data_IF_259509239247
#
_entry.id   IF_259509239247
#
_cell.length_a   1.000
_cell.length_b   1.000
_cell.length_c   1.000
_cell.angle_alpha   90.00
_cell.angle_beta   90.00
_cell.angle_gamma   90.00
#
_symmetry.space_group_name_H-M   'P 1'
#
loop_
_entity.id
_entity.type
_entity.pdbx_description
1 polymer ?
#
# COMPACT_ATOMS: atom_id res chain seq x y z
N UNK A 1 -23.16 15.04 4.38
CA UNK A 1 -22.11 15.33 5.29
C UNK A 1 -21.76 13.89 6.09
N UNK A 2 -20.69 13.38 4.88
CA UNK A 2 -20.84 11.79 5.47
C UNK A 2 -18.98 11.75 6.66
N UNK A 3 -19.61 11.49 7.37
CA UNK A 3 -19.09 11.24 8.64
C UNK A 3 -17.73 10.80 8.62
N UNK A 4 -16.67 11.23 8.71
CA UNK A 4 -14.75 10.62 8.45
C UNK A 4 -14.60 10.42 9.86
N UNK A 5 -15.29 10.25 10.69
CA UNK A 5 -14.97 10.12 12.49
C UNK A 5 -15.47 8.40 12.62
N UNK A 6 -15.66 7.42 11.62
CA UNK A 6 -15.19 6.05 11.97
C UNK A 6 -13.95 5.67 11.75
N UNK A 7 -12.90 6.44 11.53
CA UNK A 7 -11.43 5.61 11.58
C UNK A 7 -11.21 5.28 13.20
N UNK A 8 -11.29 4.09 13.18
CA UNK A 8 -11.02 3.15 14.01
C UNK A 8 -9.64 3.57 14.87
N UNK A 9 -9.24 4.26 15.84
CA UNK A 9 -8.04 4.28 16.80
C UNK A 9 -7.08 3.30 17.18
N UNK A 10 -5.67 3.43 17.03
CA UNK A 10 -5.07 2.78 17.49
C UNK A 10 -3.76 3.24 18.06
N UNK A 11 -3.65 3.35 19.42
CA UNK A 11 -2.73 4.14 20.19
C UNK A 11 -1.66 2.69 20.86
N UNK A 12 -0.46 3.15 20.42
CA UNK A 12 1.18 2.53 21.01
C UNK A 12 1.35 3.21 21.36
N UNK A 13 1.81 2.91 22.73
CA UNK A 13 3.03 3.58 23.99
C UNK A 13 4.51 2.97 23.43
N UNK A 14 4.66 4.16 23.71
CA UNK A 14 6.56 3.95 23.52
C UNK A 14 7.04 3.57 25.11
N UNK A 15 8.25 2.47 25.16
CA UNK A 15 8.92 1.80 26.49
C UNK A 15 10.27 2.02 25.94
N UNK A 16 10.74 2.40 27.15
CA UNK A 16 12.54 2.88 27.21
C UNK A 16 13.12 1.78 26.91
N UNK A 17 14.12 1.32 25.44
CA UNK A 17 14.83 0.06 25.20
C UNK A 17 13.99 -0.87 24.58
N UNK A 18 13.97 -0.86 23.39
CA UNK A 18 13.72 -1.59 22.11
C UNK A 18 12.47 -2.42 22.30
N UNK A 19 11.49 -2.53 23.17
CA UNK A 19 10.38 -3.05 22.97
C UNK A 19 8.68 -2.42 23.00
N UNK A 20 8.19 -2.41 21.95
CA UNK A 20 6.86 -2.20 21.92
C UNK A 20 5.95 -2.68 22.88
N UNK A 21 5.12 -2.50 23.47
CA UNK A 21 4.32 -2.93 24.29
C UNK A 21 2.96 -2.33 23.77
N UNK A 22 2.05 -3.60 23.17
CA UNK A 22 0.50 -3.20 22.73
C UNK A 22 -0.06 -3.33 24.11
N UNK A 23 -1.20 -2.67 25.14
CA UNK A 23 -1.65 -2.55 26.11
C UNK A 23 -2.80 -1.40 26.15
N UNK A 24 -4.35 -2.84 26.04
CA UNK A 24 -5.55 -2.30 26.30
C UNK A 24 -5.86 -0.56 26.25
N UNK A 25 -6.60 -0.20 25.05
CA UNK A 25 -8.10 0.07 25.27
C UNK A 25 -8.79 -0.58 23.95
N UNK A 26 -9.02 -1.50 23.96
CA UNK A 26 -9.38 -2.43 22.68
C UNK A 26 -9.25 -2.16 21.05
N UNK A 27 -8.50 -3.37 20.90
CA UNK A 27 -8.88 -3.99 19.61
C UNK A 27 -8.43 -5.04 19.33
N UNK A 28 -6.97 -5.60 19.81
CA UNK A 28 -5.46 -6.35 19.10
C UNK A 28 -5.29 -6.93 19.98
N UNK A 29 -4.97 -8.33 19.95
CA UNK A 29 -3.96 -9.12 20.53
C UNK A 29 -2.58 -9.28 20.34
N UNK A 30 -1.30 -8.67 21.72
CA UNK A 30 -0.47 -8.69 21.40
C UNK A 30 0.72 -9.20 20.66
N UNK A 31 1.71 -8.73 20.18
CA UNK A 31 3.33 -8.98 19.73
C UNK A 31 3.61 -7.56 19.81
N UNK A 32 5.32 -7.68 20.35
CA UNK A 32 6.24 -7.22 20.54
C UNK A 32 7.26 -7.16 19.28
N UNK A 33 7.18 -5.71 18.57
CA UNK A 33 8.21 -5.46 17.43
C UNK A 33 9.44 -5.20 17.87
N UNK A 34 10.45 -5.61 18.17
CA UNK A 34 11.62 -5.60 18.28
C UNK A 34 12.43 -4.76 17.36
N UNK A 35 13.35 -3.58 17.65
CA UNK A 35 14.00 -1.90 17.15
C UNK A 35 14.90 -3.04 15.75
N UNK A 36 14.14 -1.87 14.76
CA UNK A 36 14.88 -2.37 13.70
C UNK A 36 15.19 -3.29 12.31
N UNK A 37 13.66 -3.74 12.92
CA UNK A 37 12.99 -4.59 11.41
C UNK A 37 12.15 -3.73 10.18
N UNK A 38 12.93 -3.51 9.52
CA UNK A 38 12.27 -3.35 8.15
C UNK A 38 11.13 -4.35 7.53
N UNK A 39 10.60 -5.09 8.20
CA UNK A 39 9.73 -6.37 8.32
C UNK A 39 8.41 -6.07 8.71
N UNK A 40 7.12 -5.80 7.93
CA UNK A 40 5.90 -5.23 8.55
C UNK A 40 5.54 -6.66 9.56
N UNK A 41 5.12 -6.14 10.24
CA UNK A 41 4.02 -6.72 11.45
C UNK A 41 2.83 -7.36 10.66
N UNK A 42 2.11 -9.01 11.34
CA UNK A 42 0.90 -9.25 10.95
C UNK A 42 0.06 -8.47 12.69
N UNK A 43 -1.22 -7.95 12.42
CA UNK A 43 -1.42 -7.77 13.11
C UNK A 43 -3.16 -8.32 13.19
N UNK A 44 -4.01 -8.53 14.50
CA UNK A 44 -5.47 -9.21 13.91
C UNK A 44 -6.40 -8.12 14.83
N UNK A 45 -7.15 -7.63 14.33
CA UNK A 45 -8.85 -7.10 14.38
C UNK A 45 -9.32 -8.14 15.37
N UNK A 46 -10.63 -7.34 16.11
CA UNK A 46 -10.85 -8.02 17.26
C UNK A 46 -12.14 -9.17 16.25
N UNK A 47 -12.35 -8.81 15.29
CA UNK A 47 -13.13 -9.71 14.74
C UNK A 47 -12.59 -11.01 13.67
N UNK A 48 -11.09 -10.98 14.48
CA UNK A 48 -10.66 -11.92 13.61
C UNK A 48 -9.87 -11.83 12.72
N UNK A 49 -9.98 -10.98 12.11
CA UNK A 49 -9.52 -10.75 10.51
C UNK A 49 -7.78 -10.84 10.96
N UNK A 50 -7.05 -10.85 9.67
CA UNK A 50 -5.01 -10.02 9.47
C UNK A 50 -5.81 -8.87 8.95
N UNK A 51 -4.69 -7.82 9.80
CA UNK A 51 -4.27 -6.15 9.05
C UNK A 51 -2.86 -6.73 9.10
N UNK A 52 -2.55 -5.35 7.88
CA UNK A 52 -0.96 -4.90 8.05
C UNK A 52 -0.81 -3.98 8.36
N UNK A 53 0.39 -3.48 9.21
CA UNK A 53 0.67 -2.30 9.55
C UNK A 53 1.84 -1.38 8.58
N UNK A 54 1.72 -0.84 7.77
CA UNK A 54 2.24 0.48 7.19
C UNK A 54 2.68 1.29 7.79
N UNK A 55 4.30 1.54 8.22
CA UNK A 55 4.70 2.16 8.93
C UNK A 55 5.47 3.00 7.82
N UNK A 56 5.14 4.65 8.56
CA UNK A 56 5.33 5.89 7.06
C UNK A 56 6.84 6.50 8.46
N UNK A 57 7.77 7.24 6.59
CA UNK A 57 8.66 7.65 7.54
C UNK A 57 8.30 8.87 8.38
N UNK A 58 8.81 9.21 9.82
CA UNK A 58 8.11 10.39 10.88
C UNK A 58 8.25 11.70 10.00
N UNK A 59 9.67 12.23 9.28
CA UNK A 59 10.34 12.89 8.67
C UNK A 59 9.23 13.53 7.39
N UNK A 60 8.62 12.68 6.86
CA UNK A 60 8.23 13.21 5.89
C UNK A 60 6.38 12.54 5.80
N UNK A 61 6.05 13.97 6.42
CA UNK A 61 4.58 14.08 6.45
C UNK A 61 3.56 14.51 5.07
N UNK A 62 4.33 14.39 4.22
CA UNK A 62 3.94 14.72 2.84
C UNK A 62 3.41 13.88 1.65
N UNK A 63 4.33 12.59 2.35
CA UNK A 63 4.02 11.36 1.30
C UNK A 63 3.31 10.65 2.10
N UNK A 64 2.80 10.71 3.62
CA UNK A 64 1.78 9.96 4.45
C UNK A 64 0.89 10.82 4.14
N UNK A 65 0.77 11.96 4.00
CA UNK A 65 -0.59 12.79 3.16
C UNK A 65 -1.15 12.70 1.98
N UNK A 66 -0.47 12.05 1.02
CA UNK A 66 -0.34 11.64 -0.06
C UNK A 66 -1.25 10.36 -0.31
N UNK A 67 -0.63 9.31 0.18
CA UNK A 67 -0.72 7.85 0.50
C UNK A 67 -2.38 7.99 1.23
N UNK A 68 -2.57 8.81 2.29
CA UNK A 68 -3.63 8.52 2.87
C UNK A 68 -4.79 9.47 1.91
N UNK A 69 -4.55 10.60 1.37
CA UNK A 69 -5.92 10.97 0.09
C UNK A 69 -5.93 10.07 -0.78
N UNK A 70 -5.01 9.32 -1.23
CA UNK A 70 -5.25 8.35 -2.08
C UNK A 70 -6.26 7.45 -1.70
N UNK A 71 -6.01 6.74 -0.65
CA UNK A 71 -7.17 5.49 0.28
C UNK A 71 -8.37 6.03 0.26
N UNK A 72 -8.70 7.59 0.80
CA UNK A 72 -10.08 7.90 1.28
C UNK A 72 -10.26 8.54 -0.25
N UNK A 73 -9.80 8.65 -1.23
CA UNK A 73 -10.46 8.43 -2.49
C UNK A 73 -10.74 7.31 -2.97
N UNK A 74 -9.92 6.19 -2.63
CA UNK A 74 -10.55 5.07 -3.19
C UNK A 74 -12.00 4.60 -2.98
N UNK A 75 -11.55 4.87 -1.51
CA UNK A 75 -12.84 4.59 -0.46
C UNK A 75 -13.96 5.54 -1.27
N UNK A 76 -13.96 6.80 -1.90
CA UNK A 76 -15.49 7.48 -2.38
C UNK A 76 -15.39 6.88 -3.16
N UNK A 77 -14.89 6.83 -4.16
CA UNK A 77 -15.15 6.26 -5.67
C UNK A 77 -15.22 4.61 -5.50
N UNK A 78 -15.75 4.08 -4.25
CA UNK A 78 -16.34 2.25 -4.10
C UNK A 78 -15.22 1.78 -4.86
N UNK A 79 -14.14 2.17 -5.41
CA UNK A 79 -12.80 1.26 -5.95
C UNK A 79 -12.42 -0.08 -5.05
N UNK A 80 -12.97 0.28 -3.33
CA UNK A 80 -12.58 -0.40 -1.95
C UNK A 80 -13.13 -1.99 -2.91
N UNK A 81 -13.57 -2.56 -3.56
CA UNK A 81 -14.09 -4.03 -3.91
C UNK A 81 -14.25 -4.43 -5.37
N UNK A 82 -13.57 -3.25 -6.07
CA UNK A 82 -13.00 -3.84 -7.64
C UNK A 82 -11.34 -4.07 -7.86
N UNK A 83 -11.01 -2.82 -7.10
CA UNK A 83 -9.60 -2.82 -7.19
C UNK A 83 -8.97 -3.49 -6.47
N UNK A 84 -7.57 -4.00 -7.38
CA UNK A 84 -6.48 -5.23 -6.67
C UNK A 84 -5.38 -3.77 -5.66
N UNK A 85 -5.84 -3.45 -4.35
CA UNK A 85 -5.16 -2.46 -3.76
C UNK A 85 -5.51 -2.93 -1.85
N UNK A 86 -4.76 -2.52 -1.01
CA UNK A 86 -5.35 -2.65 0.10
C UNK A 86 -6.99 -1.56 0.31
N UNK A 87 -7.09 -1.74 1.81
CA UNK A 87 -7.76 -0.63 2.16
C UNK A 87 -7.57 0.10 3.37
N UNK A 88 -7.85 1.26 3.74
CA UNK A 88 -7.63 2.08 5.30
C UNK A 88 -8.71 1.34 6.23
N UNK A 89 -7.79 0.68 6.91
CA UNK A 89 -8.75 0.39 8.40
C UNK A 89 -8.58 0.85 9.71
N UNK A 90 -7.54 2.03 9.46
CA UNK A 90 -7.36 2.99 10.31
C UNK A 90 -5.82 3.97 10.11
N UNK A 91 -5.80 4.44 11.36
CA UNK A 91 -4.68 5.15 11.57
C UNK A 91 -4.17 4.68 12.65
N UNK A 92 -1.97 4.69 12.40
CA UNK A 92 -1.73 3.99 13.67
C UNK A 92 -0.74 5.45 14.56
N UNK A 93 -1.04 5.49 15.45
CA UNK A 93 -0.97 7.10 16.60
C UNK A 93 0.04 6.19 17.75
N UNK A 94 0.44 7.32 18.17
CA UNK A 94 1.49 7.27 19.52
C UNK A 94 0.45 7.68 20.15
N UNK A 95 0.55 7.96 21.80
CA UNK A 95 0.02 8.78 22.70
C UNK A 95 -0.13 10.04 22.99
N UNK A 96 0.87 10.61 22.04
CA UNK A 96 0.53 12.53 21.92
C UNK A 96 -1.08 12.55 20.81
N UNK A 97 -1.00 11.44 19.76
CA UNK A 97 -2.23 11.37 18.67
C UNK A 97 -1.56 11.91 17.35
N UNK A 98 0.46 11.40 17.95
CA UNK A 98 0.92 11.86 15.88
C UNK A 98 0.62 10.51 15.41
N UNK A 99 0.50 10.98 13.92
CA UNK A 99 -0.21 9.45 13.41
C UNK A 99 1.42 9.20 12.26
N UNK A 100 2.09 7.89 12.78
CA UNK A 100 3.27 7.52 12.11
C UNK A 100 2.86 6.27 10.85
N UNK A 101 1.34 5.83 10.82
CA UNK A 101 1.79 4.40 10.26
C UNK A 101 -0.16 4.79 9.82
N UNK A 102 -0.37 3.67 8.37
CA UNK A 102 -1.33 2.97 7.94
C UNK A 102 -1.93 1.90 8.98
N UNK A 103 -3.18 1.28 8.81
CA UNK A 103 -3.76 0.11 9.03
C UNK A 103 -4.23 -0.59 7.91
N UNK A 104 -3.80 -1.21 7.35
CA UNK A 104 -4.41 -1.99 6.14
C UNK A 104 -4.89 -3.27 5.98
N UNK A 105 -5.90 -3.69 5.24
CA UNK A 105 -6.27 -4.66 4.97
C UNK A 105 -5.27 -5.96 4.38
N UNK A 106 -4.66 -6.98 5.18
CA UNK A 106 -3.60 -7.89 4.66
C UNK A 106 -4.10 -8.55 3.30
N UNK A 107 -2.63 -8.74 2.57
CA UNK A 107 -2.69 -9.55 1.54
C UNK A 107 -2.27 -10.55 1.68
N UNK A 108 -2.87 -11.76 1.27
CA UNK A 108 -2.08 -13.04 1.64
C UNK A 108 -0.97 -13.32 0.90
N UNK A 109 -0.02 -12.94 0.95
CA UNK A 109 1.55 -12.82 0.03
C UNK A 109 2.29 -13.59 0.61
N UNK A 110 3.80 -13.92 -0.18
CA UNK A 110 4.87 -14.02 0.49
C UNK A 110 6.26 -12.39 0.12
N UNK A 111 5.89 -11.17 0.56
CA UNK A 111 6.38 -10.09 0.43
C UNK A 111 7.05 -10.23 -1.17
N UNK A 112 6.89 -10.79 -2.41
CA UNK A 112 7.42 -10.78 -3.28
C UNK A 112 6.77 -9.53 -4.05
N UNK A 113 7.60 -8.43 -4.58
CA UNK A 113 6.95 -7.33 -5.47
C UNK A 113 7.05 -8.16 -6.92
N UNK A 114 6.39 -7.22 -7.76
CA UNK A 114 6.14 -7.44 -9.29
C UNK A 114 8.00 -7.87 -9.65
N UNK A 115 8.50 -6.80 -9.27
CA UNK A 115 10.14 -6.72 -9.71
C UNK A 115 10.89 -7.81 -9.54
N UNK A 116 10.60 -8.22 -8.04
CA UNK A 116 11.09 -9.71 -7.86
C UNK A 116 10.45 -10.89 -8.42
N UNK A 117 9.23 -10.76 -8.74
CA UNK A 117 8.60 -12.08 -9.40
C UNK A 117 8.61 -12.46 -11.23
N UNK A 118 9.05 -11.15 -11.37
CA UNK A 118 9.65 -11.41 -13.00
C UNK A 118 10.86 -11.84 -13.08
N UNK A 119 11.19 -13.60 -13.53
CA UNK A 119 12.33 -14.42 -13.57
C UNK A 119 11.99 -14.24 -14.77
N UNK A 120 13.75 -15.13 -15.53
CA UNK A 120 13.91 -15.81 -16.49
C UNK A 120 13.23 -17.30 -15.99
N UNK A 121 12.09 -17.34 -17.06
CA UNK A 121 11.26 -19.07 -16.74
C UNK A 121 9.79 -18.96 -16.34
N UNK A 122 9.63 -17.24 -15.79
CA UNK A 122 8.35 -17.13 -15.92
C UNK A 122 7.12 -17.18 -17.21
N UNK A 123 6.21 -17.97 -16.88
CA UNK A 123 5.55 -18.52 -18.20
C UNK A 123 5.17 -17.35 -18.66
N UNK A 124 4.90 -17.43 -19.90
CA UNK A 124 3.93 -15.96 -20.88
C UNK A 124 2.35 -15.58 -20.56
N UNK A 125 1.91 -16.88 -20.30
CA UNK A 125 0.17 -16.63 -19.18
C UNK A 125 0.40 -15.78 -18.17
N UNK A 126 1.81 -16.06 -17.31
CA UNK A 126 2.25 -15.80 -16.13
C UNK A 126 2.16 -13.76 -16.60
N UNK A 127 3.25 -13.62 -17.65
CA UNK A 127 3.54 -11.94 -17.58
C UNK A 127 2.03 -11.13 -18.09
N UNK A 128 1.59 -12.73 -19.07
CA UNK A 128 0.17 -11.60 -19.51
C UNK A 128 -1.19 -10.85 -18.56
N UNK A 129 -1.11 -12.01 -17.49
CA UNK A 129 -1.89 -11.97 -16.46
C UNK A 129 -1.65 -10.44 -15.50
N UNK A 130 -0.28 -10.02 -15.92
CA UNK A 130 0.42 -9.54 -14.75
C UNK A 130 0.07 -8.00 -15.63
N UNK A 131 0.52 -7.86 -16.65
CA UNK A 131 0.32 -6.94 -17.77
C UNK A 131 -1.45 -6.55 -17.74
N UNK A 132 -2.21 -7.36 -17.74
CA UNK A 132 -3.39 -6.94 -17.95
C UNK A 132 -4.30 -6.28 -16.87
N UNK A 133 -3.33 -6.62 -15.30
CA UNK A 133 -3.92 -6.27 -14.23
C UNK A 133 -2.84 -4.99 -13.75
N UNK A 134 -2.14 -4.72 -14.07
CA UNK A 134 -1.65 -3.59 -14.21
C UNK A 134 -2.73 -1.86 -15.16
N UNK A 135 -2.67 -2.97 -16.04
CA UNK A 135 -3.67 -2.04 -17.12
C UNK A 135 -4.48 -1.77 -16.66
N UNK A 136 -5.91 -2.91 -15.76
CA UNK A 136 -6.77 -2.42 -15.17
C UNK A 136 -6.82 -1.71 -14.04
N UNK A 137 -5.69 -2.18 -13.18
CA UNK A 137 -5.20 -1.06 -11.62
C UNK A 137 -5.45 0.73 -12.39
N UNK A 138 -4.63 0.77 -13.47
CA UNK A 138 -4.16 2.47 -13.99
C UNK A 138 -5.37 2.85 -14.27
N UNK A 139 -5.82 2.13 -15.37
CA UNK A 139 -7.47 2.44 -15.80
C UNK A 139 -8.38 3.12 -14.66
N UNK A 140 -8.23 1.97 -13.60
CA UNK A 140 -9.04 2.46 -12.53
C UNK A 140 -9.06 3.50 -11.57
N UNK A 141 -7.60 3.39 -11.65
CA UNK A 141 -7.00 4.87 -10.71
C UNK A 141 -7.64 6.15 -11.50
N UNK A 142 -6.95 6.61 -13.22
CA UNK A 142 -7.60 7.70 -14.12
C UNK A 142 -9.12 7.89 -14.05
N UNK A 143 -10.15 6.73 -13.97
CA UNK A 143 -11.48 6.71 -14.18
C UNK A 143 -12.07 7.60 -13.06
N UNK A 144 -11.09 7.10 -11.53
CA UNK A 144 -11.73 7.68 -10.50
C UNK A 144 -10.81 9.45 -10.30
N UNK A 145 -10.06 9.78 -11.48
CA UNK A 145 -9.79 11.10 -11.41
C UNK A 145 -7.90 10.52 -10.52
N UNK A 146 -7.70 9.46 -10.27
CA UNK A 146 -6.59 9.53 -9.38
C UNK A 146 -5.47 9.71 -10.64
N UNK A 147 -4.30 10.15 -10.04
CA UNK A 147 -2.83 10.37 -10.38
C UNK A 147 -1.55 9.59 -9.84
N UNK A 148 -0.88 8.86 -10.46
CA UNK A 148 -0.61 8.19 -9.13
C UNK A 148 1.42 8.68 -8.66
N UNK A 149 1.83 9.67 -10.10
CA UNK A 149 3.13 9.82 -9.33
C UNK A 149 4.11 9.01 -10.01
N UNK A 150 4.51 7.82 -9.25
CA UNK A 150 5.78 7.21 -9.29
C UNK A 150 5.48 6.07 -9.82
N UNK A 151 4.94 5.50 -10.44
CA UNK A 151 4.38 3.87 -10.85
C UNK A 151 5.70 3.08 -11.58
N UNK A 152 5.84 2.22 -10.74
CA UNK A 152 7.20 1.11 -10.97
C UNK A 152 6.95 -0.03 -10.08
N UNK A 153 7.23 -1.02 -10.47
CA UNK A 153 7.08 -2.82 -10.77
C UNK A 153 7.15 -2.73 -8.98
N UNK A 154 8.14 -2.12 -8.18
CA UNK A 154 7.96 -2.30 -6.87
C UNK A 154 6.71 -2.30 -5.69
N UNK A 155 5.95 -1.01 -6.71
CA UNK A 155 4.69 -1.06 -5.34
C UNK A 155 3.82 -2.24 -5.46
N UNK A 156 4.07 -2.92 -6.88
CA UNK A 156 2.94 -4.17 -6.56
C UNK A 156 3.30 -5.46 -5.95
N UNK A 157 2.86 -5.83 -5.26
CA UNK A 157 2.81 -7.59 -3.92
C UNK A 157 2.42 -8.49 -5.42
N UNK A 158 2.51 -9.38 -4.89
CA UNK A 158 2.14 -10.83 -5.91
C UNK A 158 1.58 -11.64 -4.66
N UNK A 159 0.38 -11.34 -4.94
CA UNK A 159 -0.33 -12.31 -3.74
C UNK A 159 -0.27 -14.01 -4.39
N UNK A 160 -0.78 -14.85 -2.99
CA UNK A 160 -0.66 -16.14 -3.37
C UNK A 160 -1.00 -16.97 -4.17
N UNK A 161 -2.32 -16.28 -4.80
CA UNK A 161 -2.87 -16.49 -6.17
C UNK A 161 -1.68 -15.79 -7.68
N UNK A 162 -1.36 -15.48 -7.24
CA UNK A 162 -0.44 -14.93 -8.66
C UNK A 162 -1.13 -13.67 -8.99
N UNK A 163 -1.60 -12.75 -8.42
CA UNK A 163 -2.58 -11.72 -8.85
C UNK A 163 -1.64 -10.33 -8.39
N UNK A 164 -1.37 -9.22 -9.28
CA UNK A 164 -0.78 -8.24 -8.69
C UNK A 164 -1.73 -7.46 -7.94
N UNK A 165 -1.02 -6.21 -6.95
CA UNK A 165 -1.93 -5.92 -5.94
C UNK A 165 -0.70 -4.58 -5.80
N UNK A 166 -1.04 -3.55 -6.51
CA UNK A 166 -0.68 -2.20 -5.83
C UNK A 166 -0.73 -1.91 -4.24
N UNK A 167 0.43 -1.30 -3.50
CA UNK A 167 0.87 -0.82 -2.32
C UNK A 167 0.91 0.18 -1.81
N UNK A 168 2.07 1.11 -2.91
CA UNK A 168 2.62 2.25 -2.33
C UNK A 168 1.96 3.04 -3.30
N UNK A 169 1.36 4.39 -2.57
CA UNK A 169 0.81 5.62 -2.81
C UNK A 169 1.10 6.67 -2.53
N UNK A 170 2.60 6.21 -1.56
CA UNK A 170 3.47 7.57 -0.68
C UNK A 170 4.39 9.03 -1.48
N UNK A 171 3.80 8.72 -2.94
CA UNK A 171 4.91 9.75 -3.74
C UNK A 171 6.23 9.80 -4.31
N UNK A 172 6.94 10.43 -4.38
CA UNK A 172 7.79 10.30 -5.05
C UNK A 172 8.48 10.16 -6.49
N UNK A 173 10.02 10.53 -6.50
CA UNK A 173 10.76 10.83 -7.82
C UNK A 173 11.46 9.39 -8.15
N UNK A 174 11.29 8.71 -8.99
CA UNK A 174 12.14 7.55 -9.33
C UNK A 174 13.08 7.98 -10.45
N UNK A 175 13.76 8.06 -10.48
CA UNK A 175 14.80 8.85 -12.11
C UNK A 175 15.34 7.11 -12.81
N UNK A 176 13.82 7.53 -13.74
CA UNK A 176 14.10 6.50 -15.03
C UNK A 176 13.05 5.99 -15.83
N UNK A 177 11.83 6.12 -14.35
CA UNK A 177 10.15 5.74 -14.60
C UNK A 177 9.53 6.54 -15.11
N UNK A 178 9.16 8.13 -14.46
CA UNK A 178 8.43 8.81 -14.84
C UNK A 178 9.60 9.83 -15.41
N UNK A 179 8.89 10.29 -16.61
CA UNK A 179 9.19 11.57 -17.24
C UNK A 179 9.22 13.06 -17.06
N UNK A 180 9.38 13.81 -17.45
CA UNK A 180 8.96 15.31 -16.95
C UNK A 180 7.68 15.65 -16.56
N UNK A 181 6.37 14.51 -16.80
CA UNK A 181 5.00 14.65 -16.97
C UNK A 181 4.77 13.77 -15.76
N UNK A 182 5.50 13.55 -14.19
CA UNK A 182 5.39 13.01 -13.06
C UNK A 182 3.67 13.70 -12.83
N UNK A 183 3.02 13.61 -12.34
CA UNK A 183 1.94 14.18 -11.47
C UNK A 183 0.69 14.61 -12.35
N UNK A 184 0.38 13.39 -13.93
CA UNK A 184 -0.22 13.59 -15.32
C UNK A 184 -0.29 12.30 -15.31
N UNK A 185 -1.70 11.83 -15.59
CA UNK A 185 -2.43 11.00 -16.65
C UNK A 185 -1.12 10.29 -17.69
N UNK A 186 -0.75 10.64 -18.38
CA UNK A 186 -0.12 10.28 -19.47
C UNK A 186 1.11 10.05 -18.82
N UNK A 187 1.95 10.82 -17.50
CA UNK A 187 2.84 10.15 -17.14
C UNK A 187 2.81 8.68 -16.34
N UNK A 188 1.49 8.73 -15.73
CA UNK A 188 1.29 6.53 -15.57
C UNK A 188 1.15 5.94 -16.25
N UNK A 189 0.57 7.06 -17.79
CA UNK A 189 0.15 5.54 -18.56
C UNK A 189 1.83 5.26 -19.13
N UNK A 190 2.61 6.46 -19.25
CA UNK A 190 4.10 6.07 -19.91
C UNK A 190 4.96 4.73 -19.10
N UNK A 191 4.61 5.16 -17.85
CA UNK A 191 5.07 4.33 -16.64
C UNK A 191 4.43 2.71 -16.61
N UNK A 192 2.92 2.88 -16.93
CA UNK A 192 2.29 1.81 -17.42
C UNK A 192 3.09 0.64 -18.34
N UNK A 193 2.97 1.20 -19.54
CA UNK A 193 3.90 0.89 -20.54
C UNK A 193 5.12 -0.03 -20.41
N UNK A 194 6.23 0.98 -20.04
CA UNK A 194 7.37 0.81 -19.15
C UNK A 194 7.38 -0.73 -18.14
N UNK A 195 6.68 -0.86 -17.21
CA UNK A 195 6.37 -1.48 -16.68
C UNK A 195 5.70 -3.30 -17.08
N UNK A 196 4.74 -2.92 -18.18
CA UNK A 196 4.30 -3.82 -19.30
C UNK A 196 5.26 -4.51 -19.66
N UNK A 197 6.35 -3.59 -20.40
CA UNK A 197 7.41 -4.27 -21.04
C UNK A 197 8.06 -5.05 -20.36
N UNK A 198 8.24 -4.59 -18.68
CA UNK A 198 9.42 -4.99 -18.09
C UNK A 198 9.02 -6.02 -18.11
N UNK A 199 7.54 -7.09 -18.04
CA UNK A 199 7.18 -8.19 -17.43
C UNK A 199 7.37 -8.99 -18.89
N UNK A 200 7.81 -8.40 -19.93
CA UNK A 200 8.69 -9.45 -21.16
C UNK A 200 7.70 -9.40 -22.12
N UNK A 201 6.62 -9.05 -22.03
CA UNK A 201 5.21 -8.97 -23.13
C UNK A 201 5.29 -7.30 -23.86
#
# INVERSE_FOLDING_TARGET
>A
MTNLDSAFLLVMKSARRGCIFVYQNSIYQNHVLGASSQTPGKDFPKDGSVAFIKLMRLEDSQSLRDELEVYKMLAEAQLGNTMRAPRLLGLVRDESGWVFGLLLTYIHCKSVTLSHAVKPGTSSSLRQKWAAQLRSIIYQLHKAGLVWEDAKPEDFLIDMNQDAWIVDFGGGYTEGWVPKLAGTMEGDQHALEKMVGFTGI
#
